data_IF_733089995209
#
_entry.id   IF_733089995209
#
_cell.length_a   1.000
_cell.length_b   1.000
_cell.length_c   1.000
_cell.angle_alpha   90.00
_cell.angle_beta   90.00
_cell.angle_gamma   90.00
#
_symmetry.space_group_name_H-M   'P 1'
#
loop_
_entity.id
_entity.type
_entity.pdbx_description
1 polymer ?
#
# COMPACT_ATOMS: atom_id res chain seq x y z
N UNK A 1 -12.59 5.45 -13.08
CA UNK A 1 -11.83 4.38 -11.43
C UNK A 1 -10.75 4.18 -11.83
N UNK A 2 -10.55 3.62 -13.68
CA UNK A 2 -8.89 2.97 -14.02
C UNK A 2 -8.18 4.37 -14.20
N UNK A 3 -8.54 5.44 -15.09
CA UNK A 3 -7.13 6.24 -15.17
C UNK A 3 -6.74 6.78 -13.86
N UNK A 4 -7.43 7.18 -12.95
CA UNK A 4 -7.23 7.33 -11.27
C UNK A 4 -6.30 6.54 -10.78
N UNK A 5 -6.55 5.30 -10.81
CA UNK A 5 -5.87 4.19 -10.09
C UNK A 5 -4.30 4.33 -11.37
N UNK A 6 -4.43 4.71 -12.30
CA UNK A 6 -3.32 4.52 -13.14
C UNK A 6 -2.14 5.81 -12.81
N UNK A 7 -2.81 6.91 -12.56
CA UNK A 7 -2.40 8.37 -12.65
C UNK A 7 -1.63 8.29 -11.11
N UNK A 8 -2.56 7.57 -9.50
CA UNK A 8 -2.01 7.49 -8.69
C UNK A 8 -1.04 7.06 -8.59
N UNK A 9 -0.61 5.40 -9.52
CA UNK A 9 0.61 4.67 -9.30
C UNK A 9 1.57 5.35 -9.91
N UNK A 10 1.62 5.83 -10.88
CA UNK A 10 2.51 6.92 -11.58
C UNK A 10 2.96 8.05 -10.61
N UNK A 11 2.39 8.59 -10.12
CA UNK A 11 2.98 9.78 -9.11
C UNK A 11 3.52 9.05 -7.85
N UNK A 12 2.72 7.65 -7.06
CA UNK A 12 3.18 7.42 -5.82
C UNK A 12 4.97 6.51 -6.71
N UNK A 13 5.36 5.62 -8.24
CA UNK A 13 6.14 5.73 -7.92
C UNK A 13 6.86 6.48 -8.45
N UNK A 14 6.83 7.28 -9.13
CA UNK A 14 8.05 8.57 -9.62
C UNK A 14 7.96 9.62 -7.82
N UNK A 15 7.07 10.05 -7.04
CA UNK A 15 7.77 10.46 -5.40
C UNK A 15 8.52 9.26 -4.61
N UNK A 16 8.34 7.81 -5.09
CA UNK A 16 9.06 7.22 -4.12
C UNK A 16 10.63 6.69 -4.60
N UNK A 17 10.80 6.59 -6.10
CA UNK A 17 12.14 6.99 -6.34
C UNK A 17 12.03 5.43 -6.70
N UNK A 18 11.10 4.61 -6.34
CA UNK A 18 11.56 3.14 -6.62
C UNK A 18 11.45 2.50 -8.37
N UNK A 19 12.73 1.80 -8.32
CA UNK A 19 12.49 1.05 -9.90
C UNK A 19 10.91 0.64 -10.33
N UNK A 20 10.48 0.48 -11.69
CA UNK A 20 9.53 0.42 -11.72
C UNK A 20 8.71 -0.95 -11.78
N UNK A 21 9.98 -2.15 -12.08
CA UNK A 21 9.40 -3.58 -11.35
C UNK A 21 8.30 -3.33 -10.00
N UNK A 22 7.86 -2.39 -9.00
CA UNK A 22 6.95 -1.71 -8.87
C UNK A 22 5.77 -1.47 -8.91
N UNK A 23 5.80 -1.29 -10.19
CA UNK A 23 4.33 -0.62 -10.73
C UNK A 23 2.94 -1.59 -10.21
N UNK A 24 3.10 -2.96 -10.17
CA UNK A 24 1.96 -3.51 -9.93
C UNK A 24 1.63 -3.74 -8.66
N UNK A 25 2.74 -3.64 -7.47
CA UNK A 25 2.29 -2.68 -6.32
C UNK A 25 1.53 -1.71 -5.68
N UNK A 26 2.39 -0.81 -7.21
CA UNK A 26 1.99 0.90 -6.73
C UNK A 26 0.42 0.73 -7.28
N UNK A 27 0.04 -0.29 -8.56
CA UNK A 27 -1.26 0.17 -8.90
C UNK A 27 -2.57 -0.75 -7.61
N UNK A 28 -1.78 -1.44 -7.00
CA UNK A 28 -2.40 -2.56 -5.60
C UNK A 28 -2.89 -1.17 -4.86
N UNK A 29 -1.58 -0.58 -4.17
CA UNK A 29 -1.86 0.40 -3.37
C UNK A 29 -2.97 1.72 -3.87
N UNK A 30 -2.47 2.05 -4.77
CA UNK A 30 -3.33 3.09 -5.11
C UNK A 30 -5.14 2.60 -4.99
N UNK A 31 -4.98 1.45 -5.78
CA UNK A 31 -6.69 1.22 -5.78
C UNK A 31 -6.81 0.50 -3.80
N UNK A 32 -5.96 0.36 -2.65
CA UNK A 32 -6.22 0.15 -1.68
C UNK A 32 -6.20 1.37 -0.84
N UNK A 33 -6.24 2.29 -1.12
CA UNK A 33 -5.71 3.98 -0.50
C UNK A 33 -7.38 4.59 -1.59
N UNK A 34 -7.75 4.38 -2.52
CA UNK A 34 -8.97 4.81 -3.12
C UNK A 34 -9.91 4.25 -2.65
N UNK A 35 -10.39 2.61 -2.10
CA UNK A 35 -11.54 2.19 -1.87
C UNK A 35 -11.43 2.68 -0.17
N UNK A 36 -10.35 3.07 0.36
CA UNK A 36 -10.69 3.56 2.29
C UNK A 36 -11.15 5.26 1.65
N UNK A 37 -10.21 6.01 0.82
CA UNK A 37 -10.67 7.51 0.72
C UNK A 37 -11.98 8.04 0.51
N UNK A 38 -12.49 8.67 1.20
CA UNK A 38 -13.64 9.54 0.81
C UNK A 38 -14.08 10.03 -0.69
N UNK A 39 -15.39 9.33 -0.65
CA UNK A 39 -15.56 9.77 -2.58
C UNK A 39 -16.79 11.02 -2.17
N UNK A 40 -16.59 12.18 -3.27
CA UNK A 40 -18.06 12.71 -3.71
C UNK A 40 -18.75 12.22 -4.43
N UNK A 41 -18.65 11.16 -4.84
CA UNK A 41 -19.65 10.54 -5.62
C UNK A 41 -20.37 9.23 -5.19
N UNK A 42 -19.95 9.27 -3.54
CA UNK A 42 -20.79 8.56 -2.72
C UNK A 42 -21.84 9.32 -1.88
N UNK A 43 -22.56 8.86 -1.13
CA UNK A 43 -24.01 9.83 -0.06
C UNK A 43 -22.97 9.94 0.73
N UNK A 44 -22.91 11.55 2.09
CA UNK A 44 -22.60 11.61 2.97
C UNK A 44 -20.71 11.47 2.94
N UNK A 45 -20.24 11.15 1.77
CA UNK A 45 -18.88 11.60 1.74
C UNK A 45 -18.36 10.38 1.62
N UNK A 46 -18.62 9.04 1.98
CA UNK A 46 -18.31 7.70 2.35
C UNK A 46 -17.11 6.98 1.33
N UNK A 47 -16.51 6.18 2.07
CA UNK A 47 -15.80 5.57 1.33
C UNK A 47 -16.11 4.70 0.48
N UNK A 48 -15.96 3.92 -0.99
CA UNK A 48 -16.22 2.90 -1.24
C UNK A 48 -16.29 1.35 -0.68
N UNK A 49 -15.27 1.26 0.52
CA UNK A 49 -15.21 0.46 1.14
C UNK A 49 -16.09 0.37 2.77
N UNK A 50 -16.27 1.68 3.04
CA UNK A 50 -17.94 2.01 4.10
C UNK A 50 -18.81 1.97 3.60
N UNK A 51 -19.60 1.99 2.28
CA UNK A 51 -20.49 2.17 1.62
C UNK A 51 -20.59 0.10 1.13
N UNK A 52 -19.08 -0.61 0.81
CA UNK A 52 -19.66 -1.79 0.60
C UNK A 52 -20.03 -2.67 2.30
N UNK A 53 -19.07 -1.97 2.85
CA UNK A 53 -18.94 -3.12 4.25
C UNK A 53 -19.95 -2.58 5.41
N UNK A 54 -20.48 -1.54 5.39
CA UNK A 54 -20.91 -0.99 6.31
C UNK A 54 -20.27 -0.24 7.46
N UNK A 55 -19.16 -0.60 7.66
CA UNK A 55 -17.82 0.09 8.40
C UNK A 55 -17.29 1.31 8.02
N UNK A 56 -17.03 1.82 9.29
CA UNK A 56 -15.81 2.76 9.14
C UNK A 56 -14.26 2.30 8.42
N UNK A 57 -13.77 2.99 7.65
CA UNK A 57 -12.34 2.49 6.91
C UNK A 57 -11.57 2.86 8.00
N UNK A 58 -10.51 2.07 8.66
CA UNK A 58 -9.50 1.58 9.21
C UNK A 58 -8.42 2.49 7.98
N UNK A 59 -8.05 3.43 8.81
CA UNK A 59 -6.52 4.26 7.94
C UNK A 59 -4.98 4.13 8.62
N UNK A 60 -5.27 3.60 9.69
CA UNK A 60 -3.82 3.34 10.68
C UNK A 60 -2.73 3.12 9.50
N UNK A 61 -3.10 2.02 8.60
CA UNK A 61 -2.08 1.10 8.05
C UNK A 61 -1.75 1.87 6.33
N UNK A 62 -2.32 3.13 6.00
CA UNK A 62 -2.23 4.13 4.98
C UNK A 62 -0.50 4.84 5.07
N UNK A 63 0.47 4.43 4.97
CA UNK A 63 1.84 5.28 4.69
C UNK A 63 1.96 5.63 3.24
N UNK A 64 3.33 6.70 2.99
CA UNK A 64 3.60 7.06 1.78
C UNK A 64 3.85 5.32 0.86
N UNK A 65 3.85 5.44 -0.21
CA UNK A 65 4.36 4.30 -1.11
C UNK A 65 5.77 4.51 -1.14
N UNK A 66 6.11 3.10 -0.95
CA UNK A 66 7.80 3.32 -1.10
C UNK A 66 8.21 3.84 0.46
N UNK A 67 7.76 3.81 1.60
CA UNK A 67 8.08 4.23 2.98
C UNK A 67 9.10 3.20 3.38
N UNK A 68 10.37 3.75 4.22
CA UNK A 68 11.28 2.28 4.92
C UNK A 68 10.46 1.87 5.79
N UNK A 69 10.96 0.51 5.63
CA UNK A 69 10.30 -0.06 6.75
C UNK A 69 11.68 -1.29 7.48
N UNK A 70 11.17 -1.78 8.66
CA UNK A 70 12.68 -2.63 9.28
C UNK A 70 11.57 -3.70 9.24
N UNK A 71 12.06 -4.82 8.99
CA UNK A 71 12.12 -5.96 8.50
C UNK A 71 12.48 -6.98 9.74
N UNK A 72 12.14 -7.15 10.66
CA UNK A 72 13.02 -8.56 11.76
C UNK A 72 14.27 -9.13 11.12
N UNK A 73 15.32 -9.00 11.18
CA UNK A 73 16.64 -9.59 10.46
C UNK A 73 16.35 -10.95 10.99
N UNK A 74 16.19 -12.39 10.14
CA UNK A 74 16.19 -13.16 10.69
C UNK A 74 17.67 -13.85 10.43
N UNK A 75 18.03 -14.00 12.15
CA UNK A 75 19.48 -14.39 12.56
C UNK A 75 19.58 -15.42 11.62
N UNK A 76 20.36 -15.59 10.44
CA UNK A 76 20.94 -17.02 9.50
C UNK A 76 21.46 -17.24 10.82
N UNK A 77 21.19 -18.41 10.89
CA UNK A 77 22.40 -19.42 12.25
C UNK A 77 23.59 -19.08 11.67
N UNK A 78 24.04 -18.94 13.12
CA UNK A 78 25.55 -19.00 13.34
C UNK A 78 25.92 -20.82 12.84
N UNK A 79 25.82 -21.16 11.57
CA UNK A 79 26.74 -22.86 12.03
C UNK A 79 28.36 -22.71 12.53
N UNK A 80 27.75 -22.73 13.57
CA UNK A 80 29.17 -23.74 14.55
C UNK A 80 29.67 -24.95 14.17
N UNK A 81 30.52 -25.29 13.55
CA UNK A 81 31.18 -26.55 13.03
C UNK A 81 31.24 -27.10 14.30
N UNK A 82 30.07 -28.27 14.17
CA UNK A 82 30.12 -29.46 14.93
C UNK A 82 31.69 -30.45 14.75
N UNK A 83 32.41 -29.63 15.52
CA UNK A 83 33.80 -30.82 15.56
C UNK A 83 34.78 -29.57 16.05
N UNK A 84 35.58 -30.27 17.18
CA UNK A 84 36.88 -30.21 17.85
C UNK A 84 36.52 -30.25 19.69
#
# INVERSE_FOLDING_TARGET
MHRTILNMARCMLFASGLPLKFWGHAVEYAAYVLNRSPSSGNPKRQSPLEMLTGKPSDLTGIVTFGSPCTTPARRRGHHAPRWA
#
